data_IF_135154062664
#
_entry.id   IF_135154062664
#
_cell.length_a   1.000
_cell.length_b   1.000
_cell.length_c   1.000
_cell.angle_alpha   90.00
_cell.angle_beta   90.00
_cell.angle_gamma   90.00
#
_symmetry.space_group_name_H-M   'P 1'
#
loop_
_entity.id
_entity.type
_entity.pdbx_description
1 polymer ?
#
# COMPACT_ATOMS: atom_id res chain seq x y z
N UNK A 1 -2.57 25.98 -4.79
CA UNK A 1 -2.54 25.19 -4.25
C UNK A 1 -3.03 24.15 -4.05
N UNK A 2 -2.63 22.91 -4.78
CA UNK A 2 -3.50 21.39 -4.87
C UNK A 2 -3.66 21.12 -3.62
N UNK A 3 -4.85 20.97 -2.79
CA UNK A 3 -5.30 20.23 -1.54
C UNK A 3 -4.61 18.63 -1.66
N UNK A 4 -4.26 18.58 -0.41
CA UNK A 4 -3.73 17.23 -0.31
C UNK A 4 -4.91 16.50 -0.23
N UNK A 5 -4.53 14.74 -0.71
CA UNK A 5 -6.02 13.66 -0.74
C UNK A 5 -5.73 13.25 0.58
N UNK A 6 -6.49 12.40 0.44
CA UNK A 6 -6.76 12.07 1.92
C UNK A 6 -6.86 10.52 1.88
N UNK A 7 -6.20 9.62 2.96
CA UNK A 7 -5.67 8.64 2.95
C UNK A 7 -6.81 7.51 3.86
N UNK A 8 -7.26 6.73 3.80
CA UNK A 8 -8.05 5.25 4.34
C UNK A 8 -7.27 4.29 4.57
N UNK A 9 -7.15 3.61 5.59
CA UNK A 9 -6.27 2.38 5.53
C UNK A 9 -7.17 1.70 6.47
N UNK A 10 -7.29 0.00 5.60
CA UNK A 10 -8.07 -0.92 6.62
C UNK A 10 -6.84 -1.71 7.21
N UNK A 11 -7.35 -1.60 8.68
CA UNK A 11 -5.91 -2.01 9.34
C UNK A 11 -6.53 -3.49 10.07
N UNK A 12 -6.10 -4.70 9.63
CA UNK A 12 -6.28 -5.75 10.01
C UNK A 12 -5.39 -6.15 11.78
N UNK A 13 -5.51 -7.32 12.51
CA UNK A 13 -4.99 -7.89 13.07
C UNK A 13 -3.71 -9.02 12.58
N UNK A 14 -4.10 -9.45 11.83
CA UNK A 14 -3.76 -10.88 11.17
C UNK A 14 -3.77 -10.31 9.47
N UNK A 15 -2.50 -11.56 8.84
CA UNK A 15 -2.94 -12.33 7.17
C UNK A 15 -4.04 -12.88 7.42
N UNK A 16 -4.78 -12.62 6.27
CA UNK A 16 -6.01 -13.01 6.03
C UNK A 16 -7.39 -13.22 6.46
N UNK A 17 -7.28 -11.88 7.39
CA UNK A 17 -8.82 -11.38 7.68
C UNK A 17 -9.45 -10.86 6.71
N UNK A 18 -8.89 -10.40 5.75
CA UNK A 18 -10.13 -10.25 4.50
C UNK A 18 -9.97 -8.30 4.32
N UNK A 19 -8.57 -7.63 4.82
CA UNK A 19 -8.90 -5.92 4.10
C UNK A 19 -8.41 -6.08 3.18
N UNK A 20 -7.83 -6.20 2.66
CA UNK A 20 -8.06 -6.09 0.50
C UNK A 20 -9.28 -6.39 -0.07
N UNK A 21 -10.13 -7.90 0.61
CA UNK A 21 -11.75 -7.72 -0.19
C UNK A 21 -12.15 -6.84 0.67
N UNK A 22 -12.20 -5.88 1.86
CA UNK A 22 -12.68 -5.10 2.35
C UNK A 22 -12.74 -3.75 1.11
N UNK A 23 -11.17 -3.64 1.39
CA UNK A 23 -10.94 -1.98 0.33
C UNK A 23 -11.08 -2.76 -1.23
N UNK A 24 -11.30 -3.93 -1.68
CA UNK A 24 -11.82 -3.88 -3.26
C UNK A 24 -13.53 -3.64 -3.14
N UNK A 25 -14.10 -4.34 -1.82
CA UNK A 25 -15.63 -3.64 -1.96
C UNK A 25 -16.13 -2.30 -1.99
N UNK A 26 -15.14 -1.68 -1.66
CA UNK A 26 -15.31 -0.42 -1.33
C UNK A 26 -15.18 0.36 -2.79
N UNK A 27 -13.81 -0.02 -2.92
CA UNK A 27 -13.62 0.53 -4.51
C UNK A 27 -14.76 0.30 -5.87
N UNK A 28 -15.20 -0.56 -5.62
CA UNK A 28 -16.46 -1.40 -6.43
C UNK A 28 -17.63 -0.35 -6.06
N UNK A 29 -18.27 0.11 -4.82
CA UNK A 29 -19.10 0.83 -4.54
C UNK A 29 -18.74 2.82 -4.84
N UNK A 30 -17.33 2.92 -4.82
CA UNK A 30 -16.87 3.94 -5.23
C UNK A 30 -16.85 4.46 -7.00
N UNK A 31 -16.67 3.05 -7.47
CA UNK A 31 -16.94 2.87 -8.89
C UNK A 31 -18.05 2.76 -9.66
N UNK A 32 -18.81 2.38 -8.84
CA UNK A 32 -20.60 1.97 -9.62
C UNK A 32 -20.92 3.47 -8.83
N UNK A 33 -20.95 4.08 -8.36
CA UNK A 33 -20.90 5.98 -7.64
C UNK A 33 -20.45 6.86 -8.79
N UNK A 34 -19.65 6.12 -10.21
CA UNK A 34 -19.33 7.43 -11.02
C UNK A 34 -17.69 7.81 -11.08
N UNK A 35 -17.20 7.49 -9.11
CA UNK A 35 -16.16 7.79 -8.95
C UNK A 35 -14.69 7.19 -10.00
N UNK A 36 -14.08 8.36 -10.10
CA UNK A 36 -12.66 7.76 -10.77
C UNK A 36 -11.67 6.91 -10.21
N UNK A 37 -11.80 5.46 -10.03
CA UNK A 37 -11.00 4.75 -9.21
C UNK A 37 -9.88 3.70 -9.75
N UNK A 38 -8.56 3.56 -10.03
CA UNK A 38 -7.42 2.89 -10.16
C UNK A 38 -7.13 1.92 -9.30
N UNK A 39 -6.93 0.85 -9.67
CA UNK A 39 -5.96 -0.34 -8.93
C UNK A 39 -4.75 0.62 -9.01
N UNK A 40 -3.92 0.61 -8.11
CA UNK A 40 -2.51 0.94 -7.98
C UNK A 40 -1.52 -0.15 -8.23
N UNK A 41 -1.92 -0.74 -6.84
CA UNK A 41 -1.39 -2.42 -6.90
C UNK A 41 -2.36 -2.67 -5.67
N UNK A 42 -2.28 -4.18 -6.09
CA UNK A 42 -3.40 -4.86 -5.33
C UNK A 42 -2.53 -6.56 -4.83
N UNK A 43 -2.46 -7.18 -3.58
CA UNK A 43 -1.98 -8.25 -3.70
C UNK A 43 -2.75 -9.33 -3.47
N UNK A 44 -2.73 -10.26 -4.35
CA UNK A 44 -3.68 -11.58 -4.28
C UNK A 44 -3.62 -12.54 -3.26
N UNK A 45 -2.25 -12.53 -3.13
CA UNK A 45 -2.00 -14.02 -2.69
C UNK A 45 -2.07 -15.13 -3.11
N UNK A 46 -2.42 -15.26 -4.54
CA UNK A 46 -3.23 -16.20 -4.97
C UNK A 46 -4.70 -16.72 -4.65
N UNK A 47 -5.32 -16.10 -3.97
CA UNK A 47 -6.29 -16.08 -3.56
C UNK A 47 -7.60 -15.51 -4.44
N UNK A 48 -8.27 -16.57 -5.10
CA UNK A 48 -9.26 -16.45 -6.04
C UNK A 48 -10.67 -15.44 -5.44
N UNK A 49 -10.67 -15.30 -4.38
CA UNK A 49 -11.69 -14.39 -4.61
C UNK A 49 -11.27 -12.91 -4.42
N UNK A 50 -10.27 -12.81 -3.82
CA UNK A 50 -9.69 -11.38 -3.82
C UNK A 50 -9.49 -11.47 -5.27
N UNK A 51 -8.81 -12.28 -6.50
CA UNK A 51 -8.75 -11.92 -7.28
C UNK A 51 -9.88 -11.73 -7.97
N UNK A 52 -10.82 -12.35 -7.91
CA UNK A 52 -12.36 -11.95 -8.79
C UNK A 52 -12.72 -10.35 -8.36
N UNK A 53 -12.34 -9.71 -6.75
CA UNK A 53 -12.62 -8.68 -6.49
C UNK A 53 -12.11 -7.34 -7.43
N UNK A 54 -11.09 -7.90 -8.13
CA UNK A 54 -10.50 -7.14 -8.85
C UNK A 54 -10.79 -6.58 -10.59
N UNK A 55 -11.72 -7.51 -10.84
CA UNK A 55 -12.69 -7.68 -11.77
C UNK A 55 -13.33 -6.75 -12.08
N UNK A 56 -13.53 -5.83 -13.60
CA UNK A 56 -14.43 -4.90 -13.51
C UNK A 56 -13.99 -3.24 -12.99
N UNK A 57 -12.73 -3.05 -12.34
CA UNK A 57 -11.95 -2.38 -11.99
C UNK A 57 -10.90 -1.49 -12.81
N UNK A 58 -10.37 -0.42 -13.40
CA UNK A 58 -9.24 0.15 -13.84
C UNK A 58 -7.92 -0.61 -13.13
N UNK A 59 -6.80 -1.20 -13.88
CA UNK A 59 -5.70 -1.23 -12.88
C UNK A 59 -4.18 -1.36 -14.07
N UNK A 60 -3.85 -0.12 -13.07
CA UNK A 60 -2.57 0.77 -13.92
C UNK A 60 -1.55 -0.85 -13.74
N UNK A 61 -1.00 -0.98 -15.07
CA UNK A 61 0.57 -1.50 -15.33
C UNK A 61 1.08 -1.73 -14.56
N UNK A 62 1.61 -3.04 -13.68
CA UNK A 62 2.51 -3.07 -12.68
C UNK A 62 4.16 -2.57 -13.38
N UNK A 63 5.16 -1.69 -12.38
CA UNK A 63 6.68 -1.85 -12.72
C UNK A 63 7.15 -3.00 -12.51
N UNK A 64 8.02 -3.76 -13.59
CA UNK A 64 8.97 -5.03 -13.13
C UNK A 64 10.15 -4.30 -13.13
N UNK A 65 10.71 -4.53 -12.00
CA UNK A 65 11.93 -4.21 -11.42
C UNK A 65 13.04 -5.60 -11.62
N UNK A 66 13.98 -5.83 -11.87
CA UNK A 66 15.13 -6.66 -11.85
C UNK A 66 15.71 -6.86 -10.60
N UNK A 67 16.13 -7.20 -9.97
CA UNK A 67 16.67 -7.53 -8.31
C UNK A 67 16.86 -9.31 -8.46
N UNK A 68 18.51 -9.79 -8.42
CA UNK A 68 19.02 -10.46 -8.06
C UNK A 68 19.02 -11.70 -8.83
N UNK A 69 18.53 -11.69 -10.25
CA UNK A 69 18.39 -12.51 -11.01
C UNK A 69 16.85 -13.19 -11.42
N UNK A 70 16.01 -12.34 -10.38
CA UNK A 70 14.37 -12.09 -10.55
C UNK A 70 14.29 -11.08 -10.75
N UNK A 71 12.81 -10.80 -11.37
CA UNK A 71 11.64 -9.75 -11.45
C UNK A 71 10.70 -9.81 -11.05
N UNK A 72 10.61 -8.31 -10.13
CA UNK A 72 9.68 -8.38 -9.05
C UNK A 72 8.81 -6.93 -9.67
N UNK A 73 7.75 -7.21 -9.38
CA UNK A 73 6.33 -6.36 -9.64
C UNK A 73 6.02 -5.02 -8.34
N UNK A 74 6.53 -4.21 -8.69
CA UNK A 74 5.95 -3.21 -8.11
C UNK A 74 5.24 -1.88 -8.54
N UNK A 75 4.53 -1.17 -7.58
CA UNK A 75 3.50 0.26 -8.49
C UNK A 75 4.03 1.01 -8.65
N UNK A 76 3.64 1.47 -10.40
CA UNK A 76 4.07 2.17 -11.03
C UNK A 76 4.46 3.73 -10.50
N UNK A 77 4.67 4.45 -9.85
CA UNK A 77 4.44 5.32 -9.14
C UNK A 77 4.33 6.44 -10.36
N UNK A 78 6.10 6.83 -10.99
CA UNK A 78 5.39 7.84 -12.19
C UNK A 78 3.93 7.41 -13.10
N UNK A 79 3.60 6.39 -13.13
CA UNK A 79 2.68 6.29 -14.26
C UNK A 79 0.88 6.70 -13.36
N UNK A 80 1.42 6.29 -11.79
CA UNK A 80 0.38 6.57 -11.22
C UNK A 80 -0.01 8.15 -11.06
N UNK A 81 0.99 8.91 -10.66
CA UNK A 81 0.78 10.58 -10.67
C UNK A 81 0.86 10.84 -12.21
N UNK A 82 0.59 10.15 -13.84
CA UNK A 82 0.95 10.83 -14.83
C UNK A 82 -0.87 10.89 -14.63
N UNK A 83 -1.73 9.64 -14.51
CA UNK A 83 -3.01 9.16 -14.92
C UNK A 83 -3.47 9.82 -13.92
N UNK A 84 -3.30 10.08 -12.84
CA UNK A 84 -3.91 11.01 -11.62
C UNK A 84 -5.45 10.50 -11.32
N UNK A 85 -5.49 9.28 -11.03
CA UNK A 85 -7.28 9.24 -10.70
C UNK A 85 -7.58 9.94 -9.33
N UNK A 86 -9.18 9.90 -9.28
CA UNK A 86 -9.76 10.77 -8.04
C UNK A 86 -8.78 9.59 -6.88
N UNK A 87 -8.76 8.19 -7.26
CA UNK A 87 -8.79 7.50 -6.07
C UNK A 87 -7.91 6.36 -6.42
N UNK A 88 -6.99 6.14 -5.86
CA UNK A 88 -6.06 4.75 -5.85
C UNK A 88 -6.21 3.94 -4.89
N UNK A 89 -6.14 2.56 -4.87
CA UNK A 89 -5.66 1.64 -4.25
C UNK A 89 -4.55 1.18 -3.77
N UNK A 90 -4.09 1.32 -2.67
CA UNK A 90 -2.31 1.11 -2.45
C UNK A 90 -2.22 -0.27 -1.27
N UNK A 91 -2.12 -1.77 -1.67
CA UNK A 91 -2.30 -2.75 -0.61
C UNK A 91 -0.95 -2.90 -0.43
N UNK A 92 -1.07 -2.98 0.89
CA UNK A 92 0.42 -3.43 1.75
C UNK A 92 1.24 -2.03 2.08
N UNK A 93 0.76 -1.30 3.00
CA UNK A 93 1.38 -0.10 3.11
C UNK A 93 3.07 -0.62 3.79
N UNK A 94 3.16 -1.47 4.57
CA UNK A 94 4.52 -1.85 5.09
C UNK A 94 5.03 -2.40 3.94
N UNK A 95 5.01 -2.50 2.79
CA UNK A 95 5.58 -3.32 1.86
C UNK A 95 7.05 -2.46 1.65
N UNK A 96 8.17 -3.22 1.49
CA UNK A 96 9.73 -2.54 0.81
C UNK A 96 9.47 -2.96 -0.41
N UNK A 97 9.83 -2.12 -0.72
CA UNK A 97 10.23 -2.05 -2.43
C UNK A 97 10.99 -2.53 -2.96
N UNK A 98 11.48 -3.42 -3.74
CA UNK A 98 12.51 -4.31 -3.86
C UNK A 98 13.09 -3.16 -4.98
N UNK A 99 14.59 -3.15 -5.51
CA UNK A 99 15.34 -2.97 -6.28
C UNK A 99 15.69 -1.59 -6.85
N UNK A 100 15.30 -0.65 -6.14
CA UNK A 100 15.67 0.76 -6.76
C UNK A 100 17.22 1.36 -5.50
N UNK A 101 18.29 0.35 -5.49
CA UNK A 101 19.21 0.45 -4.66
C UNK A 101 19.78 1.01 -6.17
N UNK A 102 19.93 2.99 -6.21
CA UNK A 102 21.56 3.21 -6.86
C UNK A 102 22.54 2.79 -6.32
N UNK A 103 23.31 2.55 -7.61
CA UNK A 103 24.62 1.66 -7.48
C UNK A 103 25.81 2.43 -6.62
N UNK A 104 25.37 3.56 -6.23
CA UNK A 104 26.00 4.29 -5.26
C UNK A 104 26.06 4.20 -3.79
N UNK A 105 26.76 3.00 -3.63
CA UNK A 105 26.19 2.70 -1.82
C UNK A 105 27.22 2.89 -1.14
N UNK A 106 27.70 4.66 -1.07
CA UNK A 106 28.41 4.66 -0.05
C UNK A 106 26.99 4.92 1.27
N UNK A 107 25.73 4.49 1.35
CA UNK A 107 24.63 4.79 2.63
C UNK A 107 24.53 3.44 2.43
N UNK A 108 23.98 2.85 3.66
CA UNK A 108 23.14 1.78 3.42
C UNK A 108 21.74 2.64 2.78
N UNK A 109 21.25 2.03 2.03
CA UNK A 109 20.07 2.35 0.97
C UNK A 109 19.02 2.38 2.14
N UNK A 110 18.05 3.81 2.78
CA UNK A 110 16.70 3.40 3.41
C UNK A 110 15.93 2.98 2.33
N UNK A 111 16.07 1.63 2.80
CA UNK A 111 14.71 0.87 1.50
C UNK A 111 13.73 1.40 1.62
N UNK A 112 14.04 1.26 -0.20
CA UNK A 112 12.10 2.53 -0.62
C UNK A 112 11.20 1.86 -0.30
N UNK A 113 10.33 2.67 0.59
CA UNK A 113 8.85 1.76 1.13
C UNK A 113 7.32 2.32 0.29
N UNK A 114 6.76 1.21 0.25
CA UNK A 114 5.37 1.87 -0.27
C UNK A 114 4.82 3.07 0.21
N UNK A 115 4.32 3.39 1.55
CA UNK A 115 4.45 4.18 2.22
C UNK A 115 4.95 5.65 2.29
N UNK A 116 6.16 5.96 1.02
CA UNK A 116 6.82 6.77 0.33
C UNK A 116 5.84 7.42 -0.39
N UNK A 117 5.79 6.17 -1.58
CA UNK A 117 4.89 6.56 -2.88
C UNK A 117 3.22 6.87 -2.22
N UNK A 118 2.97 6.63 -1.19
CA UNK A 118 1.44 6.90 -0.47
C UNK A 118 1.37 8.47 -0.27
N UNK A 119 2.45 8.96 0.40
CA UNK A 119 2.72 10.52 0.49
C UNK A 119 2.83 10.87 -0.64
N UNK A 120 3.61 10.40 -1.90
CA UNK A 120 3.88 10.82 -2.80
C UNK A 120 2.37 11.40 -3.46
N UNK A 121 1.84 10.56 -3.66
CA UNK A 121 0.22 10.54 -4.07
C UNK A 121 -0.99 11.09 -3.59
N UNK A 122 -0.18 11.40 -1.46
CA UNK A 122 -1.41 12.06 -1.27
C UNK A 122 -0.95 13.39 -1.89
N UNK A 123 0.38 14.10 -1.67
CA UNK A 123 0.58 15.65 -1.62
C UNK A 123 0.48 16.01 -3.58
N UNK A 124 0.21 15.03 -4.02
CA UNK A 124 -0.17 15.08 -5.71
C UNK A 124 -1.88 15.70 -5.62
N UNK A 125 -2.62 15.23 -4.58
CA UNK A 125 -4.31 15.34 -4.62
C UNK A 125 -4.91 14.50 -4.31
N UNK A 126 -4.15 13.04 -4.57
CA UNK A 126 -4.71 11.93 -5.11
C UNK A 126 -5.36 11.17 -3.93
N UNK A 127 -6.34 10.32 -3.75
CA UNK A 127 -6.95 10.02 -2.47
C UNK A 127 -6.34 8.63 -2.43
N UNK A 128 -5.91 7.63 -1.72
CA UNK A 128 -5.41 6.73 -1.23
C UNK A 128 -5.94 5.89 -0.43
N UNK A 129 -6.69 4.63 -0.63
CA UNK A 129 -7.08 3.24 0.38
C UNK A 129 -6.08 2.60 0.03
N UNK A 130 -5.24 2.03 1.24
CA UNK A 130 -4.54 1.30 1.55
C UNK A 130 -4.78 0.05 2.50
N UNK A 131 -4.04 -1.00 3.15
CA UNK A 131 -4.02 -2.20 3.49
C UNK A 131 -2.72 -2.21 4.83
N UNK A 132 -3.11 -2.27 6.07
CA UNK A 132 -1.78 -2.73 6.29
C UNK A 132 -2.20 -3.60 8.06
N UNK A 133 -1.40 -4.76 8.34
CA UNK A 133 -1.63 -5.07 9.54
C UNK A 133 -0.76 -4.45 10.84
N UNK A 134 -1.39 -4.77 11.60
CA UNK A 134 -1.35 -3.55 12.90
C UNK A 134 0.13 -4.11 13.73
N UNK A 135 0.42 -5.40 13.37
CA UNK A 135 1.73 -5.47 13.91
C UNK A 135 3.10 -5.13 13.29
N UNK A 136 2.75 -4.47 11.82
CA UNK A 136 3.56 -3.81 11.21
C UNK A 136 4.34 -2.20 11.69
N UNK A 137 3.26 -1.32 12.72
CA UNK A 137 3.30 -0.05 13.22
C UNK A 137 4.76 -0.59 14.07
N UNK A 138 5.15 0.41 14.20
CA UNK A 138 7.12 0.32 14.60
C UNK A 138 6.92 0.11 16.27
N UNK A 139 5.98 1.11 16.46
CA UNK A 139 5.78 1.01 18.24
C UNK A 139 5.04 -0.49 18.69
N UNK A 140 4.32 -1.16 17.82
CA UNK A 140 3.73 -2.50 18.58
C UNK A 140 4.92 -3.13 18.14
N UNK A 141 5.43 -3.12 16.98
CA UNK A 141 6.50 -4.29 16.82
C UNK A 141 8.03 -4.03 17.91
N UNK A 142 8.00 -3.04 18.35
CA UNK A 142 9.25 -2.89 19.66
C UNK A 142 8.60 -3.63 20.86
N UNK A 143 7.33 -3.60 21.08
CA UNK A 143 6.44 -4.47 21.96
C UNK A 143 6.66 -5.81 22.08
N UNK A 144 5.76 -6.49 20.66
CA UNK A 144 6.16 -7.54 20.33
C UNK A 144 7.30 -8.48 20.16
N UNK A 145 8.47 -7.89 19.81
CA UNK A 145 9.48 -8.04 19.91
C UNK A 145 10.18 -8.39 21.07
N UNK A 146 10.15 -7.59 22.20
CA UNK A 146 10.11 -7.55 23.29
C UNK A 146 9.59 -8.83 24.10
N UNK A 147 8.50 -9.02 23.25
CA UNK A 147 7.25 -10.59 24.01
C UNK A 147 7.88 -11.77 23.44
N UNK A 148 8.15 -11.97 22.23
CA UNK A 148 8.48 -13.02 21.41
C UNK A 148 9.30 -13.68 20.50
N UNK A 149 10.32 -12.32 21.02
CA UNK A 149 11.81 -12.52 20.82
C UNK A 149 11.81 -12.44 18.71
N UNK A 150 10.82 -12.35 18.19
CA UNK A 150 10.22 -12.10 16.65
C UNK A 150 10.35 -10.61 16.32
N UNK A 151 11.23 -10.31 15.44
CA UNK A 151 10.71 -8.55 14.96
C UNK A 151 10.48 -8.53 13.46
N UNK A 152 9.57 -7.96 13.15
CA UNK A 152 8.75 -7.87 11.65
C UNK A 152 9.97 -6.62 11.18
N UNK A 153 10.72 -7.21 9.85
CA UNK A 153 11.38 -6.36 9.07
C UNK A 153 10.94 -5.05 8.20
N UNK A 154 9.58 -5.23 8.06
CA UNK A 154 8.72 -4.42 7.21
C UNK A 154 8.04 -3.55 8.83
N UNK A 155 8.40 -2.69 8.76
CA UNK A 155 7.13 -1.65 9.68
C UNK A 155 7.30 -0.40 9.12
N UNK A 156 5.92 0.61 9.23
CA UNK A 156 5.57 1.73 9.27
C UNK A 156 5.70 2.44 10.49
N UNK A 157 6.40 3.59 10.18
CA UNK A 157 6.12 5.00 11.88
C UNK A 157 4.65 5.13 12.01
N UNK A 158 4.69 5.26 13.11
CA UNK A 158 3.09 5.16 13.81
C UNK A 158 2.23 6.47 13.39
N UNK A 159 3.32 7.91 12.76
CA UNK A 159 3.00 8.78 12.44
C UNK A 159 2.18 8.95 10.86
N UNK A 160 2.17 7.69 10.20
CA UNK A 160 1.49 7.05 9.07
C UNK A 160 0.11 7.08 8.87
N UNK A 161 -0.16 6.52 10.41
CA UNK A 161 -1.80 5.71 10.61
C UNK A 161 -1.69 7.69 11.22
N UNK A 162 -1.57 8.41 11.87
CA UNK A 162 -1.59 9.39 12.41
C UNK A 162 -2.14 10.36 11.51
N UNK A 163 -1.55 10.35 10.21
CA UNK A 163 -1.88 11.12 9.09
C UNK A 163 -2.78 10.82 8.40
N UNK A 164 -3.94 9.31 8.97
CA UNK A 164 -4.73 8.60 8.22
C UNK A 164 -6.13 9.74 8.63
N UNK A 165 -6.85 10.43 7.21
CA UNK A 165 -8.30 10.57 7.72
C UNK A 165 -9.06 10.04 8.10
N UNK A 166 -9.01 8.41 7.71
CA UNK A 166 -10.14 7.75 8.09
C UNK A 166 -9.27 6.06 8.40
N UNK A 167 -9.22 5.45 9.29
CA UNK A 167 -9.04 3.75 9.82
C UNK A 167 -10.44 3.28 10.14
N UNK A 168 -10.05 2.05 9.34
CA UNK A 168 -11.19 0.84 9.54
C UNK A 168 -10.26 -0.57 9.73
N UNK A 169 -11.18 -1.03 10.75
CA UNK A 169 -10.36 -1.87 11.45
C UNK A 169 -10.91 -3.44 11.31
N UNK A 170 -10.56 -4.35 10.76
CA UNK A 170 -10.96 -5.59 9.69
C UNK A 170 -10.08 -6.88 11.02
N UNK A 171 -11.11 -7.58 11.20
CA UNK A 171 -11.16 -8.79 12.11
C UNK A 171 -11.66 -10.07 11.59
#
# INVERSE_FOLDING_TARGET
MTKRGTLKVYLGFAPGVGKTCAMLSEAHDLYDRGRDVLIGIVEDHGRERTRKLTEGLPILPRKSVPHRGGHYEELDLEAALEAHPEIILVDELAHTVVGEHNADSSRPAEAAKRWHDVYALLDAGIDVISTMNIQHLESLNDVVSAVTGTRQLETVPDQVLRDADEIELVD
#
